data_IF_090095668478
#
_entry.id   IF_090095668478
#
_cell.length_a   1.000
_cell.length_b   1.000
_cell.length_c   1.000
_cell.angle_alpha   90.00
_cell.angle_beta   90.00
_cell.angle_gamma   90.00
#
_symmetry.space_group_name_H-M   'P 1'
#
loop_
_entity.id
_entity.type
_entity.pdbx_description
1 polymer ?
#
# COMPACT_ATOMS: atom_id res chain seq x y z
N UNK A 1 -34.81 -9.55 -59.34
CA UNK A 1 -34.08 -10.13 -60.37
C UNK A 1 -32.48 -9.39 -60.41
N UNK A 2 -31.75 -9.87 -60.06
CA UNK A 2 -30.95 -11.14 -60.44
C UNK A 2 -30.35 -11.31 -61.34
N UNK A 3 -28.43 -10.78 -60.81
CA UNK A 3 -27.07 -11.83 -61.55
C UNK A 3 -26.21 -10.75 -61.06
N UNK A 4 -25.19 -11.56 -59.90
CA UNK A 4 -24.53 -12.35 -59.87
C UNK A 4 -23.11 -12.03 -60.97
N UNK A 5 -22.24 -12.12 -60.00
CA UNK A 5 -20.81 -12.23 -59.98
C UNK A 5 -19.41 -12.54 -58.70
N UNK A 6 -19.36 -13.27 -57.85
CA UNK A 6 -18.35 -12.66 -56.63
C UNK A 6 -17.28 -12.98 -57.46
N UNK A 7 -16.09 -12.97 -56.63
CA UNK A 7 -14.89 -13.19 -56.45
C UNK A 7 -14.30 -12.78 -55.20
N UNK A 8 -13.98 -13.86 -54.66
CA UNK A 8 -13.32 -14.16 -53.56
C UNK A 8 -11.66 -14.32 -54.01
N UNK A 9 -10.88 -13.79 -53.15
CA UNK A 9 -9.53 -14.59 -53.38
C UNK A 9 -8.49 -13.75 -52.12
N UNK A 10 -8.39 -14.80 -51.20
CA UNK A 10 -6.90 -14.92 -50.49
C UNK A 10 -6.23 -14.87 -51.33
N UNK A 11 -4.94 -14.30 -50.76
CA UNK A 11 -3.39 -15.64 -50.88
C UNK A 11 -2.35 -14.39 -50.45
N UNK A 12 -1.69 -14.91 -49.86
CA UNK A 12 -0.46 -14.59 -49.09
C UNK A 12 0.43 -15.12 -50.00
N UNK A 13 1.99 -14.66 -50.01
CA UNK A 13 3.36 -15.92 -50.32
C UNK A 13 4.43 -15.78 -49.54
N UNK A 14 4.69 -17.04 -49.28
CA UNK A 14 6.02 -17.48 -48.58
C UNK A 14 6.97 -18.01 -49.96
N UNK A 15 7.87 -17.47 -49.04
CA UNK A 15 9.51 -18.06 -49.55
C UNK A 15 10.09 -18.51 -50.76
N UNK A 16 11.05 -18.24 -50.73
CA UNK A 16 12.36 -18.84 -51.74
C UNK A 16 13.43 -18.20 -51.01
N UNK A 17 14.83 -18.68 -50.40
CA UNK A 17 15.43 -19.92 -50.32
C UNK A 17 16.93 -20.19 -51.13
N UNK A 18 17.76 -19.35 -50.78
CA UNK A 18 19.01 -20.45 -51.23
C UNK A 18 20.62 -19.95 -50.38
N UNK A 19 21.00 -20.78 -49.56
CA UNK A 19 21.80 -21.99 -49.08
C UNK A 19 23.66 -21.23 -49.76
N UNK A 20 24.36 -21.99 -49.17
CA UNK A 20 25.01 -22.79 -48.23
C UNK A 20 26.07 -22.17 -48.07
N UNK A 21 27.50 -22.27 -46.86
CA UNK A 21 28.64 -23.47 -46.57
C UNK A 21 29.36 -23.37 -45.08
N UNK A 22 29.26 -24.32 -44.88
CA UNK A 22 30.19 -24.89 -43.52
C UNK A 22 31.67 -24.58 -43.91
N UNK A 23 31.83 -24.90 -42.50
CA UNK A 23 33.04 -25.44 -41.77
C UNK A 23 33.37 -25.46 -40.55
N UNK A 24 33.59 -26.94 -40.42
CA UNK A 24 34.01 -27.18 -38.82
C UNK A 24 35.61 -27.14 -37.99
N UNK A 25 35.73 -27.17 -37.10
CA UNK A 25 36.90 -28.01 -36.37
C UNK A 25 36.67 -27.64 -35.13
N UNK A 26 37.31 -29.25 -34.23
CA UNK A 26 37.01 -30.17 -33.35
C UNK A 26 37.94 -29.91 -32.72
N UNK A 27 38.03 -30.02 -31.23
CA UNK A 27 39.24 -30.63 -30.40
C UNK A 27 40.42 -30.06 -29.33
N UNK A 28 40.37 -30.38 -27.95
CA UNK A 28 40.76 -30.64 -27.50
C UNK A 28 41.66 -29.99 -26.37
N UNK A 29 41.66 -30.23 -25.26
CA UNK A 29 43.20 -29.47 -24.42
C UNK A 29 42.70 -29.73 -22.75
N UNK A 30 42.47 -30.79 -22.19
CA UNK A 30 42.98 -31.17 -20.96
C UNK A 30 43.96 -31.01 -19.96
N UNK A 31 44.32 -30.23 -18.87
CA UNK A 31 45.66 -30.70 -17.99
C UNK A 31 45.74 -29.62 -16.76
N UNK A 32 45.71 -30.36 -15.98
CA UNK A 32 45.63 -30.24 -14.37
C UNK A 32 47.35 -29.40 -14.09
N UNK A 33 47.41 -28.34 -13.50
CA UNK A 33 48.35 -28.39 -12.24
C UNK A 33 48.03 -27.73 -10.83
N UNK A 34 48.51 -28.31 -10.16
CA UNK A 34 48.58 -28.23 -8.95
C UNK A 34 49.29 -26.57 -8.18
N UNK A 35 49.18 -26.03 -7.04
CA UNK A 35 50.18 -25.85 -6.20
C UNK A 35 51.33 -24.50 -6.20
N UNK A 36 51.61 -23.51 -5.40
CA UNK A 36 51.01 -23.82 -3.92
C UNK A 36 51.17 -22.24 -3.22
N UNK A 37 51.28 -22.53 -1.36
CA UNK A 37 51.45 -21.23 -0.47
C UNK A 37 50.56 -20.29 -0.38
N UNK A 38 50.61 -19.48 0.37
CA UNK A 38 50.51 -20.36 2.07
C UNK A 38 49.50 -19.78 3.07
N UNK A 39 49.62 -20.68 3.98
CA UNK A 39 48.99 -20.87 5.15
C UNK A 39 49.51 -20.14 6.30
N UNK A 40 49.40 -19.52 7.46
CA UNK A 40 48.81 -19.61 8.93
C UNK A 40 48.03 -18.88 9.77
N UNK A 41 47.00 -19.21 10.92
CA UNK A 41 46.71 -19.08 11.54
C UNK A 41 46.85 -18.64 13.46
N UNK A 42 46.42 -17.85 13.75
CA UNK A 42 46.51 -17.43 15.49
C UNK A 42 45.34 -16.48 15.84
N UNK A 43 44.58 -16.97 17.12
CA UNK A 43 44.84 -18.25 18.36
C UNK A 43 43.57 -17.98 19.56
N UNK A 44 43.51 -19.50 19.51
CA UNK A 44 42.20 -19.57 20.81
C UNK A 44 42.90 -20.84 21.93
N UNK A 45 42.25 -19.09 23.19
CA UNK A 45 42.98 -19.98 24.48
C UNK A 45 42.40 -19.19 25.39
N UNK A 46 41.25 -19.69 26.23
CA UNK A 46 40.95 -19.91 27.45
C UNK A 46 40.10 -21.49 28.61
N UNK A 47 41.08 -21.70 28.68
CA UNK A 47 40.81 -23.25 29.61
C UNK A 47 39.84 -23.65 30.45
N UNK A 48 38.99 -24.59 30.24
CA UNK A 48 38.89 -25.57 31.77
C UNK A 48 38.09 -24.90 32.97
N UNK A 49 37.36 -25.46 33.32
CA UNK A 49 36.79 -26.57 34.79
C UNK A 49 35.60 -27.15 34.66
N UNK A 50 35.67 -28.70 34.87
CA UNK A 50 35.16 -29.54 34.33
C UNK A 50 34.01 -29.59 35.90
N UNK A 51 32.77 -30.90 35.51
CA UNK A 51 31.91 -30.82 36.24
C UNK A 51 31.19 -31.72 36.02
N UNK A 52 31.30 -33.04 36.62
CA UNK A 52 29.93 -34.15 36.00
C UNK A 52 28.56 -34.52 36.90
N UNK A 53 27.78 -35.03 36.91
CA UNK A 53 26.85 -35.23 37.57
C UNK A 53 25.09 -34.64 36.92
N UNK A 54 23.99 -35.28 36.92
CA UNK A 54 23.94 -36.97 36.53
C UNK A 54 22.25 -36.55 35.78
N UNK A 55 21.67 -37.89 35.50
CA UNK A 55 20.76 -37.74 34.76
C UNK A 55 19.42 -37.94 35.79
N UNK A 56 18.80 -37.25 35.61
CA UNK A 56 17.34 -36.98 36.14
C UNK A 56 16.13 -37.33 35.11
N UNK A 57 15.44 -38.35 34.65
CA UNK A 57 14.21 -38.57 34.46
C UNK A 57 13.01 -38.45 35.45
N UNK A 58 12.41 -36.98 35.06
CA UNK A 58 10.85 -36.96 35.96
C UNK A 58 10.34 -35.77 34.92
N UNK A 59 8.88 -36.47 34.04
CA UNK A 59 8.48 -35.02 33.27
C UNK A 59 7.11 -35.38 34.25
N UNK A 60 6.68 -34.03 34.82
CA UNK A 60 5.06 -33.40 35.13
C UNK A 60 5.48 -32.28 34.71
N UNK A 61 4.23 -31.54 34.29
CA UNK A 61 3.93 -30.58 33.40
C UNK A 61 3.81 -29.17 34.17
N UNK A 62 4.99 -28.67 33.27
CA UNK A 62 4.77 -27.10 33.18
C UNK A 62 3.85 -26.34 32.36
N UNK A 63 2.59 -26.06 32.20
CA UNK A 63 2.47 -25.06 31.09
C UNK A 63 3.10 -23.41 31.45
N UNK A 64 3.36 -22.71 30.44
CA UNK A 64 3.89 -21.75 30.43
C UNK A 64 2.90 -20.94 31.58
N UNK A 65 3.04 -20.63 32.27
CA UNK A 65 2.73 -19.11 33.25
C UNK A 65 3.01 -17.81 32.40
N UNK A 66 2.01 -17.60 31.62
CA UNK A 66 1.88 -16.23 30.90
C UNK A 66 1.82 -14.55 31.30
N UNK A 67 3.12 -14.53 32.22
CA UNK A 67 3.32 -12.99 32.79
C UNK A 67 2.74 -11.62 31.33
N UNK A 68 1.76 -11.07 31.97
CA UNK A 68 1.25 -10.15 31.43
C UNK A 68 2.14 -8.95 31.37
N UNK A 69 3.22 -8.87 30.36
CA UNK A 69 3.77 -8.30 29.60
C UNK A 69 3.26 -7.74 28.87
N UNK A 70 3.67 -6.41 28.76
CA UNK A 70 2.88 -5.20 28.27
C UNK A 70 3.28 -4.82 26.95
N UNK A 71 2.03 -5.31 25.83
CA UNK A 71 1.44 -4.27 24.57
C UNK A 71 1.58 -3.18 24.32
N UNK A 72 2.61 -2.21 24.63
CA UNK A 72 2.64 -1.04 24.48
C UNK A 72 2.57 -0.72 22.80
N UNK A 73 1.47 0.34 22.99
CA UNK A 73 0.67 0.82 21.60
C UNK A 73 1.97 1.08 20.63
N UNK A 74 1.37 0.33 19.38
CA UNK A 74 2.39 0.47 18.12
C UNK A 74 1.29 -0.28 16.93
N UNK A 75 1.16 0.74 15.66
CA UNK A 75 0.97 0.40 14.46
C UNK A 75 1.36 -1.12 14.41
N UNK A 76 0.79 -1.96 13.36
CA UNK A 76 1.62 -3.17 13.09
C UNK A 76 2.64 -3.42 11.97
N UNK A 77 4.03 -3.50 12.19
CA UNK A 77 5.03 -3.73 11.09
C UNK A 77 6.42 -3.60 11.61
N UNK A 78 6.71 -3.26 12.84
CA UNK A 78 8.22 -2.95 13.20
C UNK A 78 8.42 -3.44 14.47
N UNK A 79 7.78 -3.91 15.40
CA UNK A 79 8.36 -4.42 16.32
C UNK A 79 9.21 -3.17 17.38
N UNK A 80 8.84 -2.06 16.69
CA UNK A 80 9.52 -1.21 17.35
C UNK A 80 8.59 -0.53 18.63
N UNK A 81 8.60 -0.69 20.14
CA UNK A 81 8.35 0.33 21.03
C UNK A 81 8.56 1.99 20.82
N UNK A 82 6.98 2.15 20.31
CA UNK A 82 6.90 3.57 20.43
C UNK A 82 6.81 4.01 22.23
N UNK A 83 8.04 4.95 22.46
CA UNK A 83 7.94 5.59 23.57
C UNK A 83 6.48 6.13 23.87
N UNK A 84 6.07 5.68 24.93
CA UNK A 84 4.41 5.29 25.53
C UNK A 84 4.46 7.03 25.58
N UNK A 85 3.02 7.67 25.60
CA UNK A 85 3.15 9.28 26.32
C UNK A 85 3.26 9.31 27.43
N UNK A 86 3.65 8.33 28.60
CA UNK A 86 4.01 8.59 29.79
C UNK A 86 5.50 8.17 30.12
N UNK A 87 6.65 8.57 29.38
CA UNK A 87 8.20 8.15 29.97
C UNK A 87 8.33 9.80 29.77
N UNK A 88 8.88 10.16 31.33
CA UNK A 88 9.26 11.55 31.37
C UNK A 88 10.28 12.17 30.15
N UNK A 89 9.65 13.53 29.52
CA UNK A 89 10.56 14.90 28.67
C UNK A 89 11.60 15.16 29.25
N UNK A 90 12.81 14.63 29.24
CA UNK A 90 13.88 15.23 28.88
C UNK A 90 14.07 15.28 27.24
N UNK A 91 13.34 16.40 26.75
CA UNK A 91 13.42 17.10 25.91
C UNK A 91 14.93 17.38 25.19
N UNK A 92 15.26 16.48 24.24
CA UNK A 92 16.83 16.66 24.16
C UNK A 92 17.30 17.84 24.01
N UNK A 93 18.56 18.64 24.30
CA UNK A 93 18.59 19.80 24.63
C UNK A 93 19.24 20.59 23.91
N UNK A 94 18.99 19.89 22.33
CA UNK A 94 19.59 20.96 21.46
C UNK A 94 19.24 21.16 20.10
N UNK A 95 17.18 21.04 20.05
CA UNK A 95 16.72 20.96 18.83
C UNK A 95 16.10 22.81 18.71
N UNK A 96 16.37 23.17 17.63
CA UNK A 96 15.67 24.70 17.27
C UNK A 96 14.28 24.21 17.06
N UNK A 97 13.64 25.11 16.86
CA UNK A 97 12.40 25.54 17.22
C UNK A 97 11.59 24.57 15.73
N UNK A 98 12.09 24.89 14.54
CA UNK A 98 11.62 24.41 13.70
C UNK A 98 12.14 22.29 13.51
N UNK A 99 13.29 21.69 14.32
CA UNK A 99 13.32 20.52 14.72
C UNK A 99 12.10 19.99 15.74
N UNK A 100 11.92 20.67 16.47
CA UNK A 100 10.86 20.53 17.12
C UNK A 100 9.10 20.40 16.91
N UNK A 101 9.25 21.41 15.69
CA UNK A 101 8.01 21.12 15.57
C UNK A 101 7.51 20.10 14.06
N UNK A 102 8.83 19.76 13.68
CA UNK A 102 9.04 18.50 12.74
C UNK A 102 8.92 17.42 13.53
N UNK A 103 9.61 16.97 14.41
CA UNK A 103 9.28 16.10 15.28
C UNK A 103 7.77 16.31 16.12
N UNK A 104 7.14 17.14 16.09
CA UNK A 104 5.75 17.34 16.73
C UNK A 104 4.78 16.47 15.38
N UNK A 105 5.02 17.10 14.45
CA UNK A 105 4.07 16.67 13.21
C UNK A 105 4.63 15.51 12.59
N UNK A 106 5.47 14.75 12.84
CA UNK A 106 6.54 13.79 11.75
C UNK A 106 5.99 12.96 11.39
N UNK A 107 4.99 12.74 11.57
CA UNK A 107 3.86 11.22 11.29
C UNK A 107 2.72 11.90 10.14
N UNK A 108 2.19 13.15 10.48
CA UNK A 108 1.80 13.72 9.25
C UNK A 108 2.59 14.19 8.24
N UNK A 109 3.73 14.52 7.96
CA UNK A 109 4.96 14.49 7.11
C UNK A 109 5.25 13.11 6.24
N UNK A 110 5.54 12.53 7.13
CA UNK A 110 5.79 10.88 6.62
C UNK A 110 4.82 10.14 5.81
N UNK A 111 3.48 10.73 6.05
CA UNK A 111 2.02 10.31 5.54
C UNK A 111 1.87 10.97 4.06
N UNK A 112 2.47 12.54 4.16
CA UNK A 112 2.17 13.55 3.75
C UNK A 112 3.12 13.04 2.31
N UNK A 113 4.89 12.83 2.91
CA UNK A 113 5.70 12.71 1.53
C UNK A 113 5.84 11.06 0.76
N UNK A 114 5.32 10.29 2.05
CA UNK A 114 5.11 9.02 1.66
C UNK A 114 3.84 8.78 0.28
N UNK A 115 2.84 8.97 0.72
CA UNK A 115 1.80 9.57 -0.50
C UNK A 115 2.75 10.27 -2.13
N UNK A 116 2.63 11.03 -1.60
CA UNK A 116 3.20 11.84 -2.23
C UNK A 116 4.16 11.24 -4.00
N UNK A 117 5.44 10.30 -3.13
CA UNK A 117 6.53 9.35 -3.43
C UNK A 117 5.38 8.45 -4.38
N UNK A 118 4.58 7.37 -4.04
CA UNK A 118 3.73 6.37 -4.00
C UNK A 118 2.61 7.02 -5.32
N UNK A 119 2.07 7.83 -5.15
CA UNK A 119 1.21 8.97 -6.37
C UNK A 119 2.16 9.06 -7.47
N UNK A 120 3.74 9.77 -7.25
CA UNK A 120 4.44 10.12 -8.08
C UNK A 120 4.94 9.13 -8.95
N UNK A 121 5.45 7.70 -8.55
CA UNK A 121 5.35 6.31 -9.31
C UNK A 121 4.45 5.89 -9.73
N UNK A 122 3.46 5.57 -9.04
CA UNK A 122 1.98 5.43 -9.75
C UNK A 122 1.80 5.68 -10.86
N UNK A 123 1.51 7.44 -10.67
CA UNK A 123 0.63 7.98 -11.84
C UNK A 123 2.11 8.03 -12.71
N UNK A 124 3.29 8.01 -12.78
CA UNK A 124 4.05 8.02 -13.90
C UNK A 124 4.18 7.38 -14.07
N UNK A 125 4.13 5.65 -14.20
CA UNK A 125 4.25 4.41 -14.58
C UNK A 125 2.86 4.27 -15.55
N UNK A 126 1.86 4.80 -14.93
CA UNK A 126 0.62 5.07 -16.43
C UNK A 126 0.84 6.06 -16.90
N UNK A 127 1.50 7.42 -16.94
CA UNK A 127 1.62 8.49 -17.91
C UNK A 127 2.81 7.64 -19.32
N UNK A 128 3.71 6.69 -18.81
CA UNK A 128 4.46 6.15 -19.41
C UNK A 128 4.00 5.81 -20.69
N UNK A 129 3.22 4.93 -20.00
CA UNK A 129 2.16 3.61 -20.78
C UNK A 129 0.97 4.33 -21.87
N UNK A 130 0.72 5.45 -21.31
CA UNK A 130 -0.39 6.16 -21.94
C UNK A 130 0.49 6.86 -23.43
N UNK A 131 1.11 7.68 -22.52
CA UNK A 131 1.98 8.98 -23.40
C UNK A 131 2.94 8.84 -24.30
N UNK A 132 3.44 7.11 -24.56
CA UNK A 132 4.24 6.88 -25.42
C UNK A 132 2.99 5.30 -25.93
N UNK A 133 2.08 5.48 -25.90
CA UNK A 133 0.97 4.86 -26.78
C UNK A 133 1.06 2.77 -26.57
N UNK A 134 1.94 2.58 -25.25
CA UNK A 134 2.18 1.20 -24.86
C UNK A 134 3.29 0.78 -25.33
N UNK A 135 4.04 1.80 -26.22
CA UNK A 135 5.74 1.50 -26.43
C UNK A 135 6.28 1.07 -25.15
N UNK A 136 6.39 2.08 -23.73
CA UNK A 136 7.39 1.19 -23.22
C UNK A 136 6.99 0.28 -22.00
N UNK A 137 5.71 0.80 -22.06
CA UNK A 137 4.68 0.25 -20.74
C UNK A 137 3.76 -0.32 -21.07
N UNK A 138 3.14 -1.40 -20.65
CA UNK A 138 1.83 -2.39 -20.62
C UNK A 138 1.68 -2.80 -19.33
N UNK A 139 0.14 -3.02 -19.13
CA UNK A 139 -0.89 -3.50 -18.29
C UNK A 139 -0.04 -3.87 -16.92
N UNK A 140 1.09 -4.92 -17.30
CA UNK A 140 1.78 -5.51 -16.35
C UNK A 140 3.22 -4.59 -15.69
N UNK A 141 3.33 -3.75 -16.58
CA UNK A 141 4.23 -2.68 -15.87
C UNK A 141 3.76 -1.85 -15.06
N UNK A 142 1.74 -1.27 -15.54
CA UNK A 142 1.92 0.03 -14.44
C UNK A 142 1.66 -1.62 -13.34
N UNK A 143 0.76 -2.70 -13.12
CA UNK A 143 0.60 -3.17 -11.54
C UNK A 143 2.22 -3.21 -10.62
N UNK A 144 3.23 -3.68 -11.66
CA UNK A 144 4.51 -3.73 -10.82
C UNK A 144 5.22 -2.40 -10.40
N UNK A 145 4.56 -1.32 -11.57
CA UNK A 145 5.14 0.32 -10.57
C UNK A 145 4.42 0.73 -9.80
N UNK A 146 2.94 0.35 -9.57
CA UNK A 146 2.02 0.39 -8.53
C UNK A 146 2.44 -0.05 -7.59
N UNK A 147 3.02 -1.61 -7.10
CA UNK A 147 3.75 -2.35 -6.34
C UNK A 147 5.17 -1.61 -5.93
N UNK A 148 5.44 -1.36 -6.95
CA UNK A 148 6.97 -0.40 -6.62
C UNK A 148 6.46 0.65 -5.99
N UNK A 149 5.61 1.26 -6.09
CA UNK A 149 5.13 3.20 -5.79
C UNK A 149 4.43 2.92 -4.66
N UNK A 150 3.89 1.80 -3.70
CA UNK A 150 3.34 1.64 -2.38
C UNK A 150 5.11 0.90 -1.56
N UNK A 151 5.94 0.67 -2.26
CA UNK A 151 7.14 -0.35 -1.46
C UNK A 151 7.54 0.77 -0.77
N UNK A 152 7.55 1.97 -2.57
CA UNK A 152 9.25 3.06 -1.70
C UNK A 152 8.45 4.45 -0.68
N UNK A 153 6.99 4.33 -1.02
CA UNK A 153 6.14 5.42 -0.41
C UNK A 153 5.82 4.76 1.48
N UNK A 154 6.06 3.24 1.40
CA UNK A 154 6.12 3.17 2.79
C UNK A 154 8.00 2.91 3.31
N UNK A 155 8.96 2.70 2.17
CA UNK A 155 9.85 3.08 2.83
C UNK A 155 10.17 4.46 3.47
N UNK A 156 9.42 5.23 2.76
CA UNK A 156 9.43 6.79 3.23
C UNK A 156 9.27 6.56 4.75
N UNK A 157 8.19 6.48 4.73
CA UNK A 157 6.96 6.61 5.95
C UNK A 157 6.90 5.93 6.90
N UNK A 158 7.11 4.67 6.92
CA UNK A 158 6.66 3.63 7.61
C UNK A 158 7.02 3.24 9.24
N UNK A 159 8.74 3.49 9.00
CA UNK A 159 9.42 3.85 10.76
C UNK A 159 9.24 4.74 11.24
N UNK A 160 8.30 6.18 10.59
CA UNK A 160 7.76 6.97 11.68
C UNK A 160 6.33 7.12 11.67
N UNK A 161 5.48 6.66 10.81
CA UNK A 161 3.81 7.07 10.78
C UNK A 161 3.00 5.79 11.45
N UNK A 162 3.89 4.54 10.71
CA UNK A 162 3.32 3.26 10.28
C UNK A 162 3.05 3.14 8.94
N UNK A 163 3.04 4.43 8.10
CA UNK A 163 2.87 4.08 6.74
C UNK A 163 1.61 3.43 6.17
N UNK A 164 0.36 4.01 6.18
CA UNK A 164 -0.76 4.15 5.98
C UNK A 164 -1.05 4.28 4.86
N UNK A 165 -0.27 5.57 3.75
CA UNK A 165 -0.58 5.75 3.16
C UNK A 165 -1.73 6.09 2.59
N UNK A 166 -3.29 5.73 3.05
CA UNK A 166 -4.35 5.51 2.34
C UNK A 166 -5.16 5.75 3.66
N UNK A 167 -6.76 6.82 3.40
CA UNK A 167 -7.39 6.91 4.16
C UNK A 167 -8.16 5.81 4.34
N UNK A 168 -8.69 4.85 4.22
CA UNK A 168 -9.12 3.80 4.21
C UNK A 168 -8.11 2.84 5.10
N UNK A 169 -7.11 2.48 4.86
CA UNK A 169 -6.25 1.93 5.82
C UNK A 169 -5.99 2.24 7.28
N UNK A 170 -5.65 3.41 7.11
CA UNK A 170 -5.99 4.98 8.12
C UNK A 170 -7.37 4.40 8.95
N UNK A 171 -8.81 4.62 9.16
CA UNK A 171 -9.56 4.37 9.07
C UNK A 171 -9.70 2.72 9.80
N UNK A 172 -9.60 1.56 9.33
CA UNK A 172 -9.68 0.52 9.57
C UNK A 172 -8.35 0.55 10.46
N UNK A 173 -7.52 0.97 10.07
CA UNK A 173 -6.88 0.89 11.80
C UNK A 173 -7.07 1.14 13.05
N UNK A 174 -7.60 2.68 12.74
CA UNK A 174 -8.47 2.83 13.87
C UNK A 174 -9.57 2.14 14.68
N UNK A 175 -10.01 1.20 13.83
CA UNK A 175 -11.21 0.35 14.32
C UNK A 175 -10.60 -0.60 14.98
N UNK A 176 -9.49 -1.21 14.82
CA UNK A 176 -8.89 -2.44 14.21
C UNK A 176 -7.48 -2.83 15.18
N UNK A 177 -6.61 -1.65 15.22
CA UNK A 177 -5.52 -1.85 15.74
C UNK A 177 -5.15 -0.91 16.40
N UNK A 178 -6.71 -0.33 17.26
CA UNK A 178 -6.11 0.75 18.46
C UNK A 178 -5.40 2.04 17.96
N UNK A 179 -5.30 2.48 16.42
CA UNK A 179 -4.83 3.51 16.10
C UNK A 179 -5.66 4.90 16.58
N UNK A 180 -4.58 5.60 17.37
CA UNK A 180 -5.73 7.11 18.05
C UNK A 180 -6.66 7.67 16.77
N UNK A 181 -7.97 7.42 16.94
CA UNK A 181 -8.73 8.58 16.43
C UNK A 181 -8.70 10.00 15.93
N UNK A 182 -7.96 10.61 17.06
CA UNK A 182 -7.47 12.16 16.98
C UNK A 182 -6.59 12.16 16.33
N UNK A 183 -5.65 11.36 15.45
CA UNK A 183 -4.77 11.24 14.60
C UNK A 183 -5.54 10.99 13.21
N UNK A 184 -6.05 10.41 13.01
CA UNK A 184 -7.18 9.67 11.76
C UNK A 184 -7.53 11.08 10.77
N UNK A 185 -8.22 11.81 10.64
CA UNK A 185 -8.31 12.69 10.27
C UNK A 185 -7.02 13.41 9.76
N UNK A 186 -6.00 13.76 10.62
CA UNK A 186 -5.01 14.51 9.94
C UNK A 186 -3.67 13.66 9.30
N UNK A 187 -3.61 12.17 8.98
CA UNK A 187 -3.39 11.27 8.25
C UNK A 187 -4.21 11.07 6.98
N UNK A 188 -5.52 11.31 6.95
CA UNK A 188 -5.81 11.64 5.50
C UNK A 188 -5.84 12.57 5.20
N UNK A 189 -5.85 13.82 5.62
CA UNK A 189 -5.76 15.17 5.10
C UNK A 189 -4.21 14.97 4.76
N UNK A 190 -3.24 14.84 5.75
CA UNK A 190 -1.60 14.57 4.98
C UNK A 190 -1.62 14.04 3.37
N UNK A 191 -2.71 12.70 3.47
CA UNK A 191 -2.54 11.64 2.41
C UNK A 191 -2.93 12.21 1.67
N UNK A 192 -4.27 12.73 1.21
CA UNK A 192 -4.66 13.59 0.05
C UNK A 192 -3.87 14.92 -0.45
N UNK A 193 -3.14 15.92 0.52
CA UNK A 193 -2.59 16.26 0.23
C UNK A 193 -1.10 15.88 -0.55
N UNK A 194 -0.47 14.74 -0.25
CA UNK A 194 0.45 14.25 -0.83
C UNK A 194 0.22 13.54 -2.04
N UNK A 195 -0.55 13.05 -2.35
CA UNK A 195 -1.76 12.50 -3.37
C UNK A 195 -2.07 14.01 -4.42
N UNK A 196 -2.35 14.78 -3.92
CA UNK A 196 -2.55 15.72 -5.22
C UNK A 196 -1.61 16.57 -5.38
N UNK A 197 -0.30 17.01 -4.65
CA UNK A 197 0.85 17.67 -5.21
C UNK A 197 1.79 15.97 -5.90
N UNK A 198 1.59 15.10 -5.71
CA UNK A 198 1.78 14.00 -6.92
C UNK A 198 1.65 14.20 -7.94
N UNK A 199 0.16 14.19 -8.15
CA UNK A 199 -0.26 14.53 -9.53
C UNK A 199 -0.02 15.54 -10.08
N UNK A 200 0.41 16.56 -9.98
CA UNK A 200 0.82 18.08 -9.73
C UNK A 200 1.89 18.02 -10.68
N UNK A 201 3.00 16.84 -9.71
CA UNK A 201 4.47 17.20 -10.34
C UNK A 201 4.33 15.58 -11.55
N UNK A 202 3.20 14.90 -11.51
CA UNK A 202 3.77 14.05 -12.44
C UNK A 202 3.41 14.67 -13.55
N UNK A 203 2.05 15.52 -13.54
CA UNK A 203 1.93 16.37 -14.65
C UNK A 203 2.94 17.58 -15.23
N UNK A 204 3.54 17.93 -14.38
CA UNK A 204 4.85 19.18 -14.65
C UNK A 204 5.72 18.54 -15.35
N UNK A 205 6.05 17.11 -15.19
CA UNK A 205 6.89 16.47 -15.89
C UNK A 205 6.68 16.13 -16.90
N UNK A 206 5.12 15.89 -17.26
CA UNK A 206 5.41 14.81 -18.65
C UNK A 206 4.41 16.16 -19.44
N UNK A 207 4.35 17.47 -18.97
CA UNK A 207 3.19 18.38 -19.54
C UNK A 207 3.67 18.84 -21.27
N UNK A 208 4.73 18.75 -21.55
CA UNK A 208 5.39 18.41 -23.05
C UNK A 208 4.43 17.28 -23.95
N UNK A 209 4.99 16.56 -23.16
CA UNK A 209 4.52 14.77 -23.48
C UNK A 209 2.70 14.89 -23.72
N UNK A 210 2.23 15.17 -22.99
CA UNK A 210 0.83 15.73 -22.95
C UNK A 210 0.23 16.33 -24.28
N UNK A 211 0.47 17.45 -24.06
CA UNK A 211 0.71 18.24 -25.50
C UNK A 211 0.96 17.79 -26.62
N UNK A 212 1.78 17.17 -26.74
CA UNK A 212 2.30 16.07 -27.65
C UNK A 212 1.19 14.99 -28.41
N UNK A 213 0.74 14.52 -27.15
CA UNK A 213 -0.15 13.19 -27.25
C UNK A 213 -1.63 13.55 -27.73
N UNK A 214 -2.20 15.08 -26.56
CA UNK A 214 -3.61 15.60 -27.37
C UNK A 214 -3.48 16.14 -28.49
N UNK A 215 -2.55 16.85 -28.69
CA UNK A 215 -2.51 17.76 -29.71
C UNK A 215 -2.53 19.12 -29.57
N UNK A 216 -2.36 19.47 -28.56
CA UNK A 216 -2.32 20.71 -28.18
C UNK A 216 -2.41 21.06 -26.35
N UNK A 217 -1.85 22.72 -26.20
CA UNK A 217 -1.40 22.69 -24.78
C UNK A 217 -2.46 23.43 -23.86
N UNK A 218 -3.77 23.10 -24.74
CA UNK A 218 -4.94 23.30 -24.18
C UNK A 218 -5.92 22.66 -23.63
N UNK A 219 -5.31 21.17 -24.73
CA UNK A 219 -6.56 20.42 -24.63
C UNK A 219 -6.24 18.76 -23.60
N UNK A 220 -7.38 18.61 -23.27
CA UNK A 220 -6.96 17.41 -21.61
C UNK A 220 -8.78 16.96 -21.47
N UNK A 221 -8.30 15.61 -21.67
CA UNK A 221 -9.87 14.81 -22.31
C UNK A 221 -9.72 13.66 -21.25
N UNK A 222 -11.14 13.37 -20.64
CA UNK A 222 -11.36 12.15 -20.09
C UNK A 222 -11.73 10.74 -21.18
N UNK A 223 -12.49 11.07 -22.25
CA UNK A 223 -12.97 10.54 -23.50
C UNK A 223 -12.42 10.77 -24.64
N UNK A 224 -12.44 10.00 -25.69
CA UNK A 224 -12.04 10.41 -27.07
C UNK A 224 -10.82 9.67 -27.81
N UNK A 225 -10.19 10.02 -28.55
CA UNK A 225 -9.22 8.95 -29.02
C UNK A 225 -7.67 9.23 -28.48
N UNK A 226 -7.55 10.01 -27.60
CA UNK A 226 -5.87 9.94 -26.65
C UNK A 226 -6.52 10.85 -25.26
N UNK A 227 -7.36 9.35 -24.47
CA UNK A 227 -7.91 10.41 -23.30
C UNK A 227 -6.77 10.32 -22.57
N UNK A 228 -6.51 11.77 -21.61
CA UNK A 228 -5.04 11.57 -20.58
C UNK A 228 -5.42 11.64 -19.09
N UNK A 229 -6.51 11.93 -18.61
CA UNK A 229 -7.60 11.90 -17.72
C UNK A 229 -7.21 10.46 -16.78
N UNK A 230 -7.18 9.31 -17.24
CA UNK A 230 -6.74 8.18 -16.69
C UNK A 230 -5.04 8.10 -15.97
N UNK A 231 -4.49 9.03 -16.09
CA UNK A 231 -2.86 8.91 -15.65
C UNK A 231 -3.45 9.36 -14.31
N UNK A 232 -4.25 10.40 -13.63
CA UNK A 232 -4.30 10.90 -12.31
C UNK A 232 -5.35 10.01 -11.86
N UNK A 233 -6.14 9.15 -12.47
CA UNK A 233 -7.44 8.59 -11.22
C UNK A 233 -8.28 7.83 -12.49
N UNK A 234 -8.85 6.71 -11.23
CA UNK A 234 -9.55 5.40 -12.37
C UNK A 234 -10.67 6.03 -12.69
N UNK A 235 -11.18 5.24 -13.87
CA UNK A 235 -12.31 5.23 -14.75
C UNK A 235 -12.67 3.59 -14.76
N UNK A 236 -14.13 3.34 -14.54
CA UNK A 236 -14.28 1.94 -14.78
C UNK A 236 -14.29 1.70 -16.28
N UNK A 237 -14.82 0.46 -16.79
CA UNK A 237 -14.75 0.50 -18.82
C UNK A 237 -16.33 0.67 -18.46
N UNK A 238 -16.34 1.19 -19.90
CA UNK A 238 -17.89 1.63 -20.17
C UNK A 238 -18.97 1.17 -19.96
N UNK A 239 -18.70 -0.41 -19.98
CA UNK A 239 -20.18 -1.31 -19.82
C UNK A 239 -20.58 -1.95 -18.57
N UNK A 240 -19.09 -1.17 -17.74
CA UNK A 240 -19.81 -1.40 -16.15
C UNK A 240 -21.04 -0.73 -15.48
N UNK A 241 -21.73 -1.80 -14.86
CA UNK A 241 -22.91 -1.17 -14.15
C UNK A 241 -22.26 -0.65 -12.88
N UNK A 242 -23.17 0.29 -12.36
CA UNK A 242 -22.78 0.95 -10.89
C UNK A 242 -22.72 -0.47 -9.75
N UNK A 243 -23.33 -1.32 -9.77
CA UNK A 243 -23.13 -2.43 -8.71
C UNK A 243 -21.96 -3.39 -9.45
N UNK A 244 -21.32 -3.65 -10.12
CA UNK A 244 -20.10 -3.85 -10.74
C UNK A 244 -18.87 -3.13 -10.18
N UNK A 245 -19.19 -1.76 -10.62
CA UNK A 245 -17.75 -0.99 -9.97
C UNK A 245 -18.07 -1.15 -8.31
N UNK A 246 -18.66 -1.16 -7.71
CA UNK A 246 -19.04 -1.04 -6.23
C UNK A 246 -18.13 -2.66 -5.73
N UNK A 247 -18.69 -3.29 -6.37
CA UNK A 247 -18.52 -5.02 -5.85
C UNK A 247 -16.79 -5.07 -6.42
N UNK A 248 -16.22 -4.52 -7.68
CA UNK A 248 -14.50 -4.47 -7.51
C UNK A 248 -13.69 -3.85 -6.93
N UNK A 249 -13.95 -2.55 -6.39
CA UNK A 249 -14.03 -1.71 -5.27
C UNK A 249 -13.98 -2.36 -4.01
N UNK A 250 -14.81 -3.10 -3.83
CA UNK A 250 -15.06 -3.75 -2.22
C UNK A 250 -14.50 -4.94 -2.28
N UNK A 251 -14.27 -5.69 -3.31
CA UNK A 251 -13.54 -7.06 -3.33
C UNK A 251 -11.77 -6.84 -2.94
N UNK A 252 -11.52 -5.87 -4.05
CA UNK A 252 -10.05 -5.35 -3.79
C UNK A 252 -9.69 -4.60 -2.75
N UNK A 253 -10.68 -4.26 -1.95
CA UNK A 253 -10.16 -3.32 -1.15
C UNK A 253 -10.46 -4.28 0.22
N UNK A 254 -11.30 -4.94 0.12
CA UNK A 254 -11.35 -5.83 1.12
C UNK A 254 -9.97 -7.29 1.21
N UNK A 255 -9.37 -7.79 0.30
CA UNK A 255 -8.62 -8.08 -0.20
C UNK A 255 -7.12 -7.41 0.61
N UNK A 256 -7.35 -6.42 0.11
CA UNK A 256 -6.09 -4.83 0.65
C UNK A 256 -6.03 -5.54 2.27
N UNK A 257 -6.87 -5.11 2.75
CA UNK A 257 -7.18 -4.80 4.07
C UNK A 257 -6.42 -6.18 5.00
N UNK A 258 -7.25 -7.18 4.69
CA UNK A 258 -7.23 -8.66 4.75
C UNK A 258 -5.64 -9.19 5.02
N UNK A 259 -4.78 -9.12 4.11
CA UNK A 259 -3.71 -9.21 3.34
C UNK A 259 -2.96 -8.43 4.43
N UNK A 260 -2.84 -7.18 4.87
CA UNK A 260 -2.32 -5.92 5.36
C UNK A 260 -2.14 -7.04 6.83
N UNK A 261 -3.24 -6.79 7.41
CA UNK A 261 -3.55 -7.52 8.81
C UNK A 261 -2.61 -8.69 8.81
N UNK A 262 -2.83 -9.69 7.59
CA UNK A 262 -2.14 -11.14 7.63
C UNK A 262 -0.56 -10.92 7.92
N UNK A 263 -0.19 -10.09 6.60
CA UNK A 263 0.90 -9.89 6.88
C UNK A 263 1.89 -8.97 7.81
N UNK A 264 0.98 -8.33 8.75
CA UNK A 264 1.65 -7.50 10.17
C UNK A 264 1.44 -8.42 12.00
N UNK A 265 0.14 -9.64 11.53
CA UNK A 265 0.05 -10.47 12.53
C UNK A 265 0.99 -10.50 13.62
N UNK A 266 1.30 -10.31 14.45
CA UNK A 266 2.30 -11.22 15.31
C UNK A 266 2.14 -12.96 15.63
N UNK A 267 0.63 -13.45 15.80
CA UNK A 267 0.00 -14.47 15.62
C UNK A 267 0.09 -15.75 14.89
N UNK A 268 0.28 -15.06 13.39
CA UNK A 268 0.29 -15.71 12.63
C UNK A 268 1.88 -16.26 11.70
N UNK A 269 2.15 -15.33 10.56
CA UNK A 269 3.33 -15.62 9.91
C UNK A 269 3.60 -14.32 9.57
N UNK A 270 3.56 -13.20 10.36
CA UNK A 270 3.85 -11.58 9.75
C UNK A 270 5.30 -11.82 8.77
N UNK A 271 5.32 -10.85 8.19
CA UNK A 271 6.46 -10.39 7.42
C UNK A 271 7.80 -10.02 8.80
N UNK A 272 8.80 -10.21 8.30
CA UNK A 272 9.91 -9.70 9.08
C UNK A 272 10.10 -8.14 8.42
N UNK A 273 10.31 -6.98 9.34
CA UNK A 273 10.57 -5.78 9.65
C UNK A 273 10.68 -5.14 7.96
N UNK A 274 12.01 -5.76 7.55
CA UNK A 274 13.24 -5.10 6.30
C UNK A 274 12.29 -6.15 5.45
N UNK A 275 11.48 -6.96 5.10
CA UNK A 275 11.20 -7.47 4.32
C UNK A 275 9.47 -7.08 3.88
N UNK A 276 8.72 -6.46 4.92
CA UNK A 276 7.13 -5.82 5.09
C UNK A 276 7.52 -5.07 3.83
N UNK A 277 8.22 -4.44 3.21
CA UNK A 277 8.49 -3.13 1.86
C UNK A 277 7.91 -3.62 0.36
N UNK A 278 8.68 -5.00 0.60
CA UNK A 278 8.62 -6.18 -0.73
C UNK A 278 7.02 -7.10 -0.72
N UNK A 279 6.53 -7.61 0.55
CA UNK A 279 5.58 -7.92 0.99
C UNK A 279 4.21 -7.03 0.64
N UNK A 280 4.61 -6.00 0.57
CA UNK A 280 3.91 -4.86 0.52
C UNK A 280 3.74 -4.73 -1.74
N UNK A 281 4.76 -4.33 -1.74
CA UNK A 281 4.67 -4.70 -3.39
C UNK A 281 4.15 -5.76 -4.14
N UNK A 282 4.43 -7.15 -3.18
CA UNK A 282 3.61 -8.08 -3.99
C UNK A 282 2.05 -7.86 -4.05
N UNK A 283 1.44 -7.49 -2.60
CA UNK A 283 -0.03 -7.66 -2.24
C UNK A 283 -0.43 -6.50 -3.18
N UNK A 284 0.38 -5.29 -3.68
CA UNK A 284 0.07 -4.55 -4.97
C UNK A 284 0.00 -4.56 -6.17
N UNK A 285 0.72 -5.31 -6.65
CA UNK A 285 1.52 -6.29 -7.78
C UNK A 285 0.02 -6.79 -7.93
N UNK A 286 -0.09 -8.43 -7.10
CA UNK A 286 -1.17 -8.78 -7.22
C UNK A 286 -2.57 -8.96 -7.58
N UNK A 287 -2.88 -7.78 -6.09
CA UNK A 287 -4.00 -7.07 -6.71
C UNK A 287 -4.61 -6.26 -8.46
N UNK A 288 -3.68 -5.38 -8.51
CA UNK A 288 -3.57 -5.01 -9.51
C UNK A 288 -3.60 -6.01 -11.15
N UNK A 289 -3.18 -6.73 -11.29
CA UNK A 289 -2.56 -7.72 -11.70
C UNK A 289 -4.07 -8.50 -12.12
N UNK A 290 -4.52 -8.91 -10.94
CA UNK A 290 -5.71 -10.02 -10.66
C UNK A 290 -6.97 -9.60 -11.17
N UNK A 291 -7.31 -8.06 -10.51
CA UNK A 291 -8.13 -7.50 -10.28
C UNK A 291 -8.51 -5.83 -10.70
N UNK A 292 -7.91 -5.74 -11.60
CA UNK A 292 -7.52 -4.28 -11.92
C UNK A 292 -8.05 -3.59 -13.16
N UNK A 293 -8.68 -4.83 -14.06
CA UNK A 293 -9.12 -4.30 -15.36
C UNK A 293 -10.27 -3.59 -15.39
N UNK A 294 -11.44 -3.97 -14.55
CA UNK A 294 -12.58 -3.38 -14.33
C UNK A 294 -12.83 -2.26 -13.68
N UNK A 295 -12.00 -1.74 -12.94
CA UNK A 295 -11.80 -0.51 -12.37
C UNK A 295 -10.64 0.42 -11.83
N UNK A 296 -9.40 -0.02 -12.20
CA UNK A 296 -8.51 0.23 -11.70
C UNK A 296 -7.60 -0.21 -10.51
N UNK A 297 -8.56 -0.74 -10.06
CA UNK A 297 -8.07 -1.20 -8.81
C UNK A 297 -7.51 0.09 -7.57
N UNK A 298 -8.52 0.93 -7.44
CA UNK A 298 -8.37 1.89 -6.77
C UNK A 298 -7.88 2.05 -5.32
N UNK A 299 -8.64 1.27 -4.40
CA UNK A 299 -8.55 0.85 -3.24
C UNK A 299 -7.76 1.74 -2.41
N UNK A 300 -8.31 2.74 -2.24
CA UNK A 300 -6.94 4.10 -2.01
C UNK A 300 -8.08 5.07 -2.19
N UNK A 301 -8.57 6.59 -1.73
CA UNK A 301 -9.25 7.54 -1.94
C UNK A 301 -8.17 8.60 -1.97
N UNK A 302 -6.81 8.50 -1.32
CA UNK A 302 -5.47 9.51 -1.75
C UNK A 302 -4.75 9.06 -2.97
N UNK A 303 -5.00 7.82 -3.53
CA UNK A 303 -4.87 7.73 -5.22
C UNK A 303 -5.68 7.83 -5.86
N UNK A 304 -6.69 8.02 -5.84
CA UNK A 304 -7.61 8.10 -6.77
C UNK A 304 -8.49 10.04 -6.51
N UNK A 305 -8.78 9.89 -5.56
CA UNK A 305 -9.41 11.31 -5.52
C UNK A 305 -8.70 12.23 -5.29
N UNK A 306 -7.41 12.42 -4.58
CA UNK A 306 -6.47 12.82 -4.73
C UNK A 306 -5.69 14.04 -5.59
N UNK A 307 -5.07 13.20 -6.91
CA UNK A 307 -4.45 13.22 -7.82
C UNK A 307 -6.17 13.72 -9.35
N UNK A 308 -7.37 12.89 -8.69
CA UNK A 308 -8.38 13.90 -9.31
C UNK A 308 -8.50 15.56 -9.38
N UNK A 309 -8.69 15.68 -7.99
CA UNK A 309 -8.55 16.79 -7.64
C UNK A 309 -7.31 17.84 -8.18
N UNK A 310 -6.13 17.29 -8.47
CA UNK A 310 -4.99 17.51 -9.02
C UNK A 310 -4.92 18.26 -10.68
N UNK A 311 -5.88 17.26 -11.44
CA UNK A 311 -6.28 17.00 -12.49
C UNK A 311 -7.57 18.49 -13.01
N UNK A 312 -8.77 18.26 -11.84
CA UNK A 312 -9.50 19.18 -11.74
C UNK A 312 -9.35 20.77 -11.83
N UNK A 313 -7.75 20.74 -10.94
CA UNK A 313 -6.90 21.98 -10.96
C UNK A 313 -6.54 22.77 -11.59
N UNK A 314 -6.17 21.54 -13.13
CA UNK A 314 -5.47 22.44 -14.05
C UNK A 314 -6.91 23.06 -15.28
N UNK A 315 -7.89 22.78 -15.00
CA UNK A 315 -9.09 23.79 -15.17
C UNK A 315 -9.42 23.19 -16.72
N UNK A 316 -9.00 22.03 -17.35
CA UNK A 316 -9.01 21.55 -18.81
C UNK A 316 -9.97 20.04 -18.95
N UNK A 317 -10.03 19.43 -17.88
CA UNK A 317 -10.67 17.96 -18.03
C UNK A 317 -12.16 18.62 -18.27
N UNK A 318 -12.75 19.55 -17.74
CA UNK A 318 -14.05 19.45 -17.62
C UNK A 318 -14.54 18.51 -16.20
N UNK A 319 -16.11 18.91 -16.40
CA UNK A 319 -16.97 17.97 -15.15
C UNK A 319 -16.69 16.66 -15.53
N UNK A 320 -16.56 15.97 -16.40
CA UNK A 320 -16.92 14.42 -17.04
C UNK A 320 -15.75 13.83 -16.05
N UNK A 321 -14.34 14.50 -15.37
CA UNK A 321 -13.64 13.85 -14.60
C UNK A 321 -14.54 13.19 -13.38
N UNK A 322 -15.69 13.46 -13.21
CA UNK A 322 -16.62 13.59 -12.27
C UNK A 322 -17.77 12.96 -12.17
N UNK A 323 -18.29 12.87 -13.72
CA UNK A 323 -19.25 12.17 -13.71
C UNK A 323 -19.53 10.99 -14.67
N UNK A 324 -18.03 10.76 -15.41
CA UNK A 324 -18.01 9.47 -16.10
C UNK A 324 -18.79 8.37 -15.19
N UNK A 325 -18.92 7.45 -16.38
CA UNK A 325 -19.37 6.09 -16.04
C UNK A 325 -19.96 6.20 -14.64
N UNK A 326 -21.67 6.93 -14.96
CA UNK A 326 -22.65 7.14 -13.53
C UNK A 326 -21.51 7.61 -12.65
N UNK A 327 -21.17 9.01 -12.53
CA UNK A 327 -20.36 9.10 -11.65
C UNK A 327 -19.46 8.32 -10.46
N UNK A 328 -18.92 7.65 -11.46
CA UNK A 328 -17.59 6.79 -11.00
C UNK A 328 -16.66 7.28 -9.97
N UNK A 329 -16.78 8.61 -9.85
CA UNK A 329 -15.70 8.97 -9.06
C UNK A 329 -15.88 8.80 -7.41
N UNK A 330 -17.27 8.25 -7.43
CA UNK A 330 -18.01 8.32 -5.72
C UNK A 330 -17.17 6.93 -5.30
N UNK A 331 -17.74 6.00 -6.10
CA UNK A 331 -17.11 4.77 -6.02
C UNK A 331 -15.77 4.87 -5.08
N UNK A 332 -14.32 4.96 -6.35
CA UNK A 332 -12.89 4.72 -5.20
C UNK A 332 -13.09 5.72 -4.33
N UNK A 333 -14.15 6.78 -3.78
CA UNK A 333 -13.90 7.19 -2.43
C UNK A 333 -14.38 6.98 -1.41
N UNK A 334 -15.48 6.04 -1.81
CA UNK A 334 -16.37 6.15 -0.77
C UNK A 334 -16.20 4.20 -0.44
N UNK A 335 -16.04 3.78 -1.69
CA UNK A 335 -16.20 2.11 -1.28
C UNK A 335 -15.04 1.38 -0.21
N UNK A 336 -13.59 2.12 -0.61
CA UNK A 336 -12.75 1.82 0.10
C UNK A 336 -12.31 1.54 1.19
N UNK A 337 -13.22 2.55 2.16
CA UNK A 337 -13.64 2.79 3.40
C UNK A 337 -14.14 1.27 3.81
N UNK A 338 -15.15 0.92 3.22
CA UNK A 338 -16.03 -0.32 3.16
C UNK A 338 -15.26 -1.68 3.35
N UNK A 339 -14.72 -1.37 2.43
CA UNK A 339 -14.23 -3.06 1.54
C UNK A 339 -13.08 -3.05 2.75
N UNK A 340 -12.01 -2.04 3.36
CA UNK A 340 -10.86 -2.56 4.62
C UNK A 340 -11.64 -2.61 5.82
N UNK A 341 -12.63 -1.76 5.57
CA UNK A 341 -13.61 -2.56 7.43
C UNK A 341 -13.54 -3.64 7.25
N UNK A 342 -14.05 -4.48 6.18
CA UNK A 342 -14.82 -5.61 6.35
C UNK A 342 -13.94 -6.72 6.01
N UNK A 343 -12.78 -6.24 5.48
CA UNK A 343 -11.01 -7.03 5.44
C UNK A 343 -10.57 -7.23 6.89
N UNK A 344 -10.68 -5.97 7.44
CA UNK A 344 -10.09 -6.36 8.69
C UNK A 344 -11.42 -6.88 9.64
N UNK A 345 -12.98 -7.09 9.47
CA UNK A 345 -13.25 -7.25 10.16
C UNK A 345 -13.60 -9.15 9.88
N UNK A 346 -13.19 -9.59 8.99
CA UNK A 346 -12.92 -11.02 8.46
C UNK A 346 -11.88 -11.81 9.04
N UNK A 347 -10.73 -10.55 8.93
CA UNK A 347 -9.33 -11.54 9.40
C UNK A 347 -9.43 -11.55 11.19
N UNK A 348 -9.79 -10.46 11.44
CA UNK A 348 -9.96 -10.56 13.49
C UNK A 348 -11.27 -11.35 13.82
N UNK A 349 -12.12 -11.59 12.75
CA UNK A 349 -13.66 -12.50 13.61
C UNK A 349 -12.97 -14.13 13.07
N UNK A 350 -12.27 -14.32 12.26
CA UNK A 350 -12.10 -15.85 12.04
C UNK A 350 -9.88 -15.95 12.44
N UNK A 351 -9.23 -15.42 12.12
CA UNK A 351 -8.08 -15.82 12.32
C UNK A 351 -6.95 -14.77 13.06
N UNK A 352 -7.58 -13.69 13.41
CA UNK A 352 -6.62 -12.73 14.62
C UNK A 352 -7.26 -13.41 16.07
N UNK A 353 -5.88 -13.46 16.61
CA UNK A 353 -6.26 -13.66 18.11
C UNK A 353 -5.84 -11.98 19.21
N UNK A 354 -5.04 -11.25 18.95
CA UNK A 354 -5.20 -10.17 19.68
C UNK A 354 -6.42 -9.58 20.14
N UNK A 355 -6.05 -8.75 21.37
CA UNK A 355 -7.20 -8.29 22.53
C UNK A 355 -7.61 -6.53 22.03
N UNK A 356 -6.49 -6.46 20.88
CA UNK A 356 -6.31 -5.06 20.25
C UNK A 356 -8.36 -4.59 19.60
N UNK A 357 -8.46 -5.54 19.07
CA UNK A 357 -9.50 -5.47 18.26
C UNK A 357 -10.65 -5.59 18.61
N UNK A 358 -11.97 -5.38 18.43
CA UNK A 358 -13.20 -5.01 19.05
C UNK A 358 -13.43 -6.90 19.04
N UNK A 359 -13.07 -7.24 18.18
CA UNK A 359 -13.96 -8.70 17.88
C UNK A 359 -13.24 -9.78 18.92
N UNK A 360 -12.51 -9.31 19.34
CA UNK A 360 -12.04 -10.24 20.73
C UNK A 360 -11.78 -9.98 22.26
N UNK A 361 -12.82 -8.40 22.33
CA UNK A 361 -12.75 -7.65 23.43
C UNK A 361 -14.42 -8.09 24.30
N UNK A 362 -14.11 -8.35 25.41
CA UNK A 362 -15.17 -9.52 25.90
C UNK A 362 -16.52 -8.00 25.77
N UNK A 363 -16.31 -6.78 25.39
CA UNK A 363 -17.25 -5.85 25.44
C UNK A 363 -17.24 -5.83 24.10
N UNK A 364 -16.99 -5.99 23.06
CA UNK A 364 -16.98 -6.11 21.49
C UNK A 364 -16.54 -5.04 21.11
N UNK A 365 -15.76 -3.95 22.41
CA UNK A 365 -15.22 -2.54 22.25
C UNK A 365 -15.96 -1.38 22.33
N UNK A 366 -16.82 -1.94 22.52
CA UNK A 366 -18.09 -0.83 23.47
C UNK A 366 -17.56 0.14 24.36
N UNK A 367 -16.79 -0.21 25.20
CA UNK A 367 -15.95 0.85 26.32
C UNK A 367 -15.26 1.82 25.24
N UNK A 368 -14.61 1.36 24.23
CA UNK A 368 -13.35 2.36 23.82
C UNK A 368 -14.79 3.26 22.73
N UNK A 369 -15.56 2.73 22.39
CA UNK A 369 -16.25 3.77 21.32
C UNK A 369 -16.92 4.56 22.16
N UNK A 370 -17.61 3.86 23.31
CA UNK A 370 -18.70 4.82 24.22
C UNK A 370 -18.47 5.08 25.51
N UNK A 371 -17.49 4.53 26.17
CA UNK A 371 -16.81 4.35 27.42
C UNK A 371 -17.07 5.84 27.74
N UNK A 372 -16.33 6.52 26.99
CA UNK A 372 -16.18 8.09 27.08
C UNK A 372 -17.31 8.85 27.28
N UNK A 373 -18.61 8.79 26.52
CA UNK A 373 -19.45 9.11 26.76
C UNK A 373 -20.55 9.06 27.96
N UNK A 374 -19.99 7.86 28.43
CA UNK A 374 -20.70 7.02 29.53
C UNK A 374 -19.99 7.72 31.21
N UNK A 375 -18.53 7.62 31.16
CA UNK A 375 -18.06 8.43 31.74
C UNK A 375 -17.95 9.85 32.05
N UNK A 376 -18.12 10.54 30.96
CA UNK A 376 -18.72 12.05 31.06
C UNK A 376 -20.28 12.42 31.42
N UNK A 377 -20.87 11.53 31.41
CA UNK A 377 -22.40 11.50 31.47
C UNK A 377 -22.62 11.26 32.69
N UNK A 378 -21.97 9.73 33.90
CA UNK A 378 -22.01 9.95 34.71
C UNK A 378 -21.48 11.13 35.66
N UNK A 379 -20.43 11.21 34.75
CA UNK A 379 -19.53 12.47 35.61
C UNK A 379 -20.64 14.03 35.84
N UNK A 380 -21.22 14.03 34.58
CA UNK A 380 -22.44 15.14 35.07
C UNK A 380 -23.13 15.22 35.86
N UNK A 381 -23.89 13.82 35.68
CA UNK A 381 -25.09 13.37 36.75
C UNK A 381 -24.31 13.34 38.24
N UNK A 382 -23.07 12.77 38.44
CA UNK A 382 -22.71 13.05 39.76
C UNK A 382 -22.41 14.93 40.16
N UNK A 383 -21.94 15.54 39.15
CA UNK A 383 -22.00 16.99 39.70
C UNK A 383 -23.37 17.30 39.77
N UNK A 384 -24.48 16.81 39.57
CA UNK A 384 -25.93 17.45 39.91
C UNK A 384 -26.75 17.01 40.90
N UNK A 385 -26.09 15.67 41.20
CA UNK A 385 -26.61 15.49 42.61
C UNK A 385 -25.68 15.90 43.71
N UNK A 386 -24.46 16.37 43.22
CA UNK A 386 -23.61 17.22 44.72
C UNK A 386 -24.04 18.48 44.69
N UNK A 387 -24.72 18.94 43.26
CA UNK A 387 -25.04 20.82 43.79
C UNK A 387 -26.54 20.70 44.10
N UNK A 388 -27.48 19.59 43.98
CA UNK A 388 -29.15 19.28 44.53
C UNK A 388 -28.50 19.21 46.05
N UNK A 389 -27.55 19.04 47.08
CA UNK A 389 -27.84 19.04 48.38
C UNK A 389 -26.89 19.96 49.17
#
# INVERSE_FOLDING_TARGET
>A
MSNSSGNVFDTNPKVAGSSVDHRENANNGIMNRRNNNSITPFDNNNTTSSGEADLDLHGTHSGPLYHRGELIHGGPATGLEYPGDEEEKDEPACLNAWSRFRYKYREYFAEFFGTMIMVMFGDGVVAQSTLSDKEYSTYTNISLGWGGAVMLGYMTCGGISGGHLNPAVTFASAVYRDFKWSKTLGYMGSQMLGGYIGGLLVYATYKTSFDHYEGGADIRTVTGDHPTAGIFCTFAQDYLPTRSQITSELVSSTLLQFLIFALTDPYNLPSESSLFPFSLFMLIFCIGACYGYQTGYAINPARDLAPRVAAASIHLYGSELWTYGHNYAIVPSLIPFIGTTLGGFLYDTFIYRGLETPCNQADYGYAKFFGKLTNKKIKTDLEKEVDST
#
